data_IF_283558801666
#
_entry.id   IF_283558801666
#
_cell.length_a   1.000
_cell.length_b   1.000
_cell.length_c   1.000
_cell.angle_alpha   90.00
_cell.angle_beta   90.00
_cell.angle_gamma   90.00
#
_symmetry.space_group_name_H-M   'P 1'
#
loop_
_entity.id
_entity.type
_entity.pdbx_description
1 polymer ?
#
# COMPACT_ATOMS: atom_id res chain seq x y z
N UNK A 1 3.92 4.52 1.32
CA UNK A 1 4.85 3.64 0.28
C UNK A 1 3.95 3.63 -1.13
N UNK A 2 4.46 3.38 -2.35
CA UNK A 2 4.18 2.94 -3.25
C UNK A 2 5.16 1.71 -3.65
N UNK A 3 4.31 0.52 -3.86
CA UNK A 3 4.47 -1.01 -4.19
C UNK A 3 3.62 -1.39 -5.21
N UNK A 4 4.65 -1.05 -6.33
CA UNK A 4 3.69 -1.91 -7.84
C UNK A 4 4.66 -3.03 -8.72
N UNK A 5 3.63 -4.13 -9.33
CA UNK A 5 4.37 -4.69 -9.59
C UNK A 5 5.14 -4.39 -11.46
N UNK A 6 5.11 -2.59 -11.46
CA UNK A 6 5.85 -2.24 -12.70
C UNK A 6 6.88 -2.13 -12.72
N UNK A 7 7.73 -2.28 -13.42
CA UNK A 7 9.42 -1.65 -13.72
C UNK A 7 9.60 -0.04 -12.73
N UNK A 8 10.88 -0.15 -12.02
CA UNK A 8 10.86 0.68 -11.44
C UNK A 8 11.34 2.49 -12.33
N UNK A 9 11.60 1.97 -12.98
CA UNK A 9 11.60 3.83 -14.13
C UNK A 9 10.53 4.56 -14.52
N UNK A 10 9.32 3.03 -14.47
CA UNK A 10 8.57 3.49 -14.88
C UNK A 10 7.58 4.16 -13.52
N UNK A 11 7.84 3.41 -12.56
CA UNK A 11 6.98 3.66 -11.13
C UNK A 11 7.83 5.09 -10.61
N UNK A 12 8.78 5.75 -10.55
CA UNK A 12 9.58 7.19 -10.54
C UNK A 12 9.08 8.00 -11.39
N UNK A 13 8.89 7.97 -12.64
CA UNK A 13 7.90 8.66 -13.48
C UNK A 13 6.57 9.11 -13.10
N UNK A 14 5.75 7.65 -12.45
CA UNK A 14 4.32 8.23 -12.09
C UNK A 14 4.70 9.02 -10.90
N UNK A 15 5.44 8.42 -9.88
CA UNK A 15 5.68 9.63 -8.54
C UNK A 15 6.19 10.78 -9.02
N UNK A 16 6.83 11.22 -9.56
CA UNK A 16 7.11 12.55 -10.15
C UNK A 16 5.96 13.15 -10.42
N UNK A 17 4.92 12.38 -11.32
CA UNK A 17 3.81 13.22 -11.41
C UNK A 17 2.62 13.59 -10.18
N UNK A 18 2.70 12.39 -9.28
CA UNK A 18 1.71 12.17 -7.82
C UNK A 18 2.25 12.86 -6.80
N UNK A 19 3.34 13.04 -6.80
CA UNK A 19 4.30 13.91 -5.73
C UNK A 19 5.81 14.19 -6.32
N UNK A 20 5.69 15.69 -7.00
CA UNK A 20 6.89 16.44 -7.49
C UNK A 20 7.07 16.98 -6.46
N UNK A 21 6.97 17.31 -5.05
CA UNK A 21 7.85 18.00 -3.93
C UNK A 21 8.16 16.76 -3.07
N UNK A 22 7.85 15.53 -3.31
CA UNK A 22 8.66 14.55 -2.37
C UNK A 22 8.58 14.55 -1.44
N UNK A 23 7.06 14.67 -0.76
CA UNK A 23 6.76 15.12 0.50
C UNK A 23 5.83 13.90 1.02
N UNK A 24 5.20 13.42 0.12
CA UNK A 24 4.04 12.62 0.42
C UNK A 24 4.27 11.05 0.53
N UNK A 25 5.23 11.22 -0.29
CA UNK A 25 5.72 9.28 -0.98
C UNK A 25 7.50 8.93 -0.41
N UNK A 26 7.26 8.25 0.86
CA UNK A 26 8.87 7.98 1.28
C UNK A 26 9.34 7.08 0.53
N UNK A 27 8.54 5.88 0.16
CA UNK A 27 9.41 4.60 -0.23
C UNK A 27 8.47 4.15 -1.82
N UNK A 28 9.58 3.78 -2.59
CA UNK A 28 8.75 3.28 -3.76
C UNK A 28 9.58 1.75 -3.84
N UNK A 29 8.65 0.41 -3.82
CA UNK A 29 8.92 -0.72 -4.40
C UNK A 29 8.24 -1.21 -5.89
N UNK A 30 8.74 -1.98 -6.36
CA UNK A 30 8.69 -1.71 -8.18
C UNK A 30 8.77 -3.36 -8.38
N UNK A 31 9.02 -3.37 -9.29
CA UNK A 31 8.65 -5.25 -9.82
C UNK A 31 10.01 -6.28 -9.40
N UNK A 32 10.94 -5.31 -9.09
CA UNK A 32 12.50 -5.98 -8.63
C UNK A 32 12.23 -6.55 -7.07
N UNK A 33 11.22 -5.70 -6.67
CA UNK A 33 10.86 -6.29 -4.94
C UNK A 33 9.80 -7.02 -4.57
N UNK A 34 8.74 -7.57 -5.60
CA UNK A 34 8.29 -8.63 -5.49
C UNK A 34 8.90 -9.60 -5.58
N UNK A 35 8.46 -11.15 -4.90
CA UNK A 35 8.47 -12.23 -4.93
C UNK A 35 8.17 -12.76 -6.06
N UNK A 36 8.67 -13.15 -7.08
CA UNK A 36 8.59 -13.74 -8.22
C UNK A 36 7.97 -15.32 -8.47
N UNK A 37 6.96 -15.77 -8.69
CA UNK A 37 6.60 -17.14 -8.60
C UNK A 37 6.13 -17.71 -9.28
N UNK A 38 6.54 -18.44 -10.31
CA UNK A 38 5.49 -19.16 -11.53
C UNK A 38 5.16 -17.74 -12.10
N UNK A 39 6.07 -16.63 -12.63
CA UNK A 39 5.84 -16.03 -13.87
C UNK A 39 4.72 -14.92 -12.34
N UNK A 40 4.14 -15.04 -11.98
CA UNK A 40 3.33 -14.18 -11.16
C UNK A 40 4.32 -13.24 -9.99
N UNK A 41 3.99 -11.67 -10.20
CA UNK A 41 4.71 -11.12 -8.89
C UNK A 41 4.07 -10.81 -7.88
N UNK A 42 4.38 -11.55 -6.82
CA UNK A 42 4.02 -11.37 -5.02
C UNK A 42 4.15 -10.20 -4.26
N UNK A 43 3.16 -9.17 -4.01
CA UNK A 43 3.98 -8.13 -2.98
C UNK A 43 3.72 -8.78 -1.46
N UNK A 44 4.84 -9.10 -1.87
CA UNK A 44 5.18 -9.52 0.00
C UNK A 44 5.46 -8.56 0.79
N UNK A 45 4.59 -8.42 2.20
CA UNK A 45 4.67 -6.75 2.88
C UNK A 45 5.65 -6.72 3.77
N UNK A 46 6.28 -8.49 4.36
CA UNK A 46 7.28 -7.99 4.95
C UNK A 46 8.46 -7.67 4.58
N UNK A 47 9.04 -7.89 3.13
CA UNK A 47 9.98 -6.89 2.45
C UNK A 47 10.38 -5.09 3.08
N UNK A 48 9.03 -4.59 4.01
CA UNK A 48 8.80 -3.12 4.05
C UNK A 48 9.74 -3.11 5.66
N UNK A 49 10.07 -4.16 5.84
CA UNK A 49 10.81 -4.55 7.26
C UNK A 49 9.69 -3.76 8.42
N UNK A 50 8.72 -3.71 8.39
CA UNK A 50 7.52 -2.80 9.21
C UNK A 50 6.90 -3.76 10.24
N UNK A 51 6.11 -3.67 11.42
CA UNK A 51 5.09 -4.14 11.61
C UNK A 51 3.58 -4.55 11.12
N UNK A 52 3.47 -5.76 10.49
CA UNK A 52 2.55 -6.06 10.05
C UNK A 52 1.42 -5.72 10.82
N UNK A 53 0.93 -5.99 11.97
CA UNK A 53 0.09 -5.58 12.73
C UNK A 53 -0.32 -4.09 12.86
N UNK A 54 0.35 -3.26 11.72
CA UNK A 54 0.34 -1.77 11.76
C UNK A 54 1.02 -1.13 10.51
N UNK A 55 0.22 -2.38 9.64
CA UNK A 55 0.50 -2.23 7.73
C UNK A 55 -0.65 -2.40 6.82
N UNK A 56 -1.08 -1.98 5.92
CA UNK A 56 -2.26 -2.04 5.85
C UNK A 56 -1.87 -1.38 3.97
N UNK A 57 -2.23 -2.50 3.16
CA UNK A 57 -2.10 -2.20 1.73
C UNK A 57 -3.61 -1.57 0.99
N UNK A 58 -3.69 -1.02 0.11
CA UNK A 58 -4.47 -0.70 -0.99
C UNK A 58 -4.37 -1.42 -2.62
N UNK A 59 -4.93 -2.02 -2.60
CA UNK A 59 -4.65 -2.62 -4.63
C UNK A 59 -5.75 -3.28 -5.30
N UNK A 60 -6.24 -3.13 -6.12
CA UNK A 60 -7.42 -3.56 -7.19
C UNK A 60 -6.85 -5.14 -7.74
N UNK A 61 -5.72 -5.93 -7.20
CA UNK A 61 -5.78 -6.71 -8.18
C UNK A 61 -5.62 -8.06 -7.28
N UNK A 62 -4.91 -7.90 -5.57
CA UNK A 62 -4.43 -8.09 -4.24
C UNK A 62 -3.57 -9.06 -4.94
N UNK A 63 -2.74 -8.76 -5.40
CA UNK A 63 -1.32 -9.66 -5.37
C UNK A 63 -0.64 -9.77 -4.51
N UNK A 64 -1.29 -10.28 -3.29
CA UNK A 64 -0.55 -10.21 -1.87
C UNK A 64 -0.71 -11.82 -1.15
N UNK A 65 0.16 -11.75 -0.40
CA UNK A 65 0.58 -13.46 -0.14
C UNK A 65 -1.03 -13.68 1.09
N UNK A 66 -1.21 -14.98 0.91
CA UNK A 66 -2.75 -15.39 1.68
C UNK A 66 -2.16 -15.22 3.04
N UNK A 67 -1.50 -15.47 3.63
CA UNK A 67 -1.18 -15.39 5.00
C UNK A 67 -1.00 -13.82 5.48
N UNK A 68 -0.97 -12.98 4.52
CA UNK A 68 -1.38 -11.54 4.81
C UNK A 68 -2.86 -10.70 4.80
N UNK A 69 -3.84 -11.80 4.23
CA UNK A 69 -4.72 -11.04 4.24
C UNK A 69 -5.70 -10.15 4.41
N UNK A 70 -5.72 -10.18 5.93
CA UNK A 70 -5.72 -9.33 6.72
C UNK A 70 -5.11 -7.61 6.80
N UNK A 71 -3.80 -8.01 6.11
CA UNK A 71 -3.12 -6.29 5.73
C UNK A 71 -4.35 -6.07 4.13
N UNK A 72 -4.72 -6.71 3.35
CA UNK A 72 -5.07 -5.94 2.08
C UNK A 72 -6.41 -5.77 2.36
N UNK A 73 -6.87 -4.20 1.51
CA UNK A 73 -8.13 -4.05 1.83
C UNK A 73 -8.45 -3.48 -0.33
N UNK A 74 -9.06 -4.12 -0.60
CA UNK A 74 -9.80 -4.52 -2.07
C UNK A 74 -9.81 -2.90 -2.06
N UNK A 75 -9.91 -2.52 -3.33
CA UNK A 75 -9.95 -1.08 -3.83
C UNK A 75 -10.90 -1.66 -4.90
N UNK A 76 -11.91 -0.87 -6.14
CA UNK A 76 -12.04 -1.13 -7.17
C UNK A 76 -10.72 -0.59 -8.27
N UNK A 77 -10.86 -1.24 -9.26
CA UNK A 77 -9.66 -0.85 -10.63
C UNK A 77 -10.40 0.90 -11.12
N UNK A 78 -9.83 1.56 -11.23
CA UNK A 78 -10.45 2.79 -11.76
C UNK A 78 -10.37 2.87 -12.89
N UNK A 79 -11.58 3.08 -13.86
CA UNK A 79 -11.41 3.20 -14.89
C UNK A 79 -11.69 4.34 -16.03
N UNK A 80 -11.05 5.49 -15.40
CA UNK A 80 -10.75 7.24 -16.25
C UNK A 80 -12.41 7.44 -15.42
N UNK A 81 -13.34 7.22 -15.36
CA UNK A 81 -14.19 7.95 -14.60
C UNK A 81 -14.00 9.08 -13.83
N UNK A 82 -14.00 10.02 -13.82
CA UNK A 82 -13.81 11.45 -13.00
C UNK A 82 -14.98 11.85 -12.17
N UNK A 83 -15.47 10.86 -11.82
CA UNK A 83 -16.83 11.07 -10.80
C UNK A 83 -16.72 10.09 -9.53
N UNK A 84 -15.14 9.13 -10.28
CA UNK A 84 -14.99 7.84 -8.98
C UNK A 84 -14.69 8.80 -7.47
N UNK A 85 -15.06 8.21 -6.53
CA UNK A 85 -15.23 8.77 -5.01
C UNK A 85 -14.58 7.34 -4.33
N UNK A 86 -14.37 6.41 -4.72
CA UNK A 86 -13.46 4.96 -3.82
C UNK A 86 -13.01 5.42 -3.48
N UNK A 87 -11.47 6.11 -3.62
CA UNK A 87 -10.37 6.49 -2.36
C UNK A 87 -10.98 7.57 -1.56
N UNK A 88 -11.92 8.07 -1.82
CA UNK A 88 -12.56 9.25 -0.75
C UNK A 88 -12.79 8.72 -0.09
N UNK A 89 -14.29 7.57 -0.31
CA UNK A 89 -14.63 6.94 0.99
C UNK A 89 -13.74 5.96 1.72
N UNK A 90 -12.59 5.74 1.38
CA UNK A 90 -11.81 4.89 2.29
C UNK A 90 -11.20 5.97 3.10
N UNK A 91 -10.91 7.27 3.77
CA UNK A 91 -10.42 8.30 4.46
C UNK A 91 -10.93 7.82 5.63
N UNK A 92 -12.51 7.78 6.02
CA UNK A 92 -12.87 7.53 7.18
C UNK A 92 -12.33 6.31 8.27
N UNK A 93 -12.27 5.21 6.80
CA UNK A 93 -11.67 4.10 7.63
C UNK A 93 -10.34 3.93 7.91
N UNK A 94 -9.33 4.53 7.11
CA UNK A 94 -7.95 4.75 7.02
C UNK A 94 -7.73 5.52 8.49
N UNK A 95 -8.61 6.86 8.64
CA UNK A 95 -8.45 7.24 9.81
C UNK A 95 -9.14 6.65 11.29
N UNK A 96 -9.57 6.07 11.46
CA UNK A 96 -9.80 4.83 12.37
C UNK A 96 -8.96 4.22 12.54
N UNK A 97 -8.33 2.88 11.45
CA UNK A 97 -7.60 2.35 12.00
C UNK A 97 -6.00 2.99 12.86
N UNK A 98 -5.54 4.35 11.82
CA UNK A 98 -4.64 5.22 12.10
C UNK A 98 -4.62 5.73 13.24
N UNK A 99 -5.51 5.93 13.71
CA UNK A 99 -6.29 5.93 15.42
C UNK A 99 -5.98 4.89 16.63
N UNK A 100 -6.38 3.46 16.40
CA UNK A 100 -6.23 2.48 17.29
C UNK A 100 -4.34 1.75 17.10
N UNK A 101 -3.94 2.04 16.46
CA UNK A 101 -2.18 1.87 15.98
C UNK A 101 -1.98 2.65 17.48
N UNK A 102 -2.12 3.93 17.57
CA UNK A 102 -1.71 5.04 18.01
C UNK A 102 -2.20 4.85 19.62
N UNK A 103 -3.03 4.25 19.83
CA UNK A 103 -3.81 4.29 21.21
C UNK A 103 -2.60 2.64 21.75
N UNK A 104 -2.56 1.86 20.86
CA UNK A 104 -1.72 -0.26 20.95
C UNK A 104 -0.28 1.09 21.60
N UNK A 105 0.58 2.09 20.91
CA UNK A 105 1.66 2.43 21.17
C UNK A 105 1.55 3.57 22.72
N UNK A 106 0.68 3.50 23.46
CA UNK A 106 0.54 4.12 24.49
C UNK A 106 0.19 3.37 25.62
N UNK A 107 0.29 1.78 25.54
CA UNK A 107 0.50 1.27 26.65
C UNK A 107 2.08 0.68 27.28
N UNK A 108 2.13 1.65 28.88
CA UNK A 108 2.75 1.66 29.29
C UNK A 108 3.44 0.32 30.04
N UNK A 109 4.95 0.06 29.65
CA UNK A 109 5.95 -0.74 29.74
C UNK A 109 6.32 -0.18 31.59
N UNK A 110 6.08 -0.95 32.16
CA UNK A 110 6.61 -1.09 33.73
C UNK A 110 7.02 -2.34 33.30
#
# INVERSE_FOLDING_TARGET
>A
CIFTTTKQDYAKKVLDVLDPKKKLIRFCLSQQDCVCAHGCYWKDLTCLGRDLAKTVALDHTIQGFPAQAANWIPVPRWDGDPQDEELLRLIPLLGRLGRVVRTRAGGNWG
#
